data_IF_812244731963
#
_entry.id   IF_812244731963
#
_cell.length_a   1.000
_cell.length_b   1.000
_cell.length_c   1.000
_cell.angle_alpha   90.00
_cell.angle_beta   90.00
_cell.angle_gamma   90.00
#
_symmetry.space_group_name_H-M   'P 1'
#
loop_
_entity.id
_entity.type
_entity.pdbx_description
1 polymer ?
#
# COMPACT_ATOMS: atom_id res chain seq x y z
N UNK A 1 28.72 15.73 14.63
CA UNK A 1 27.67 15.45 15.61
C UNK A 1 26.43 15.51 14.19
N UNK A 2 26.88 16.96 13.91
CA UNK A 2 25.64 17.00 13.01
C UNK A 2 25.92 16.66 11.55
N UNK A 3 27.16 16.39 11.46
CA UNK A 3 27.49 15.51 10.29
C UNK A 3 26.86 13.63 9.90
N UNK A 4 26.94 12.73 11.07
CA UNK A 4 26.30 12.06 12.01
C UNK A 4 25.13 11.87 11.32
N UNK A 5 24.00 12.69 11.83
CA UNK A 5 22.91 13.19 11.87
C UNK A 5 22.49 13.69 10.25
N UNK A 6 22.80 14.13 9.62
CA UNK A 6 22.69 14.07 8.07
C UNK A 6 22.81 12.34 8.01
N UNK A 7 23.71 11.79 8.22
CA UNK A 7 23.90 10.64 7.76
C UNK A 7 23.09 9.82 8.19
N UNK A 8 22.28 10.11 9.00
CA UNK A 8 21.15 9.07 9.76
C UNK A 8 20.00 9.46 8.94
N UNK A 9 19.51 11.02 8.86
CA UNK A 9 18.89 11.00 7.67
C UNK A 9 18.52 10.83 6.70
N UNK A 10 19.57 10.41 5.87
CA UNK A 10 20.00 10.06 4.92
C UNK A 10 19.74 8.30 4.39
N UNK A 11 20.21 7.46 5.72
CA UNK A 11 19.74 6.55 6.20
C UNK A 11 18.22 5.88 6.42
N UNK A 12 17.73 7.05 6.81
CA UNK A 12 16.35 6.63 6.77
C UNK A 12 15.49 6.76 6.12
N UNK A 13 16.19 7.81 4.76
CA UNK A 13 15.10 8.22 3.19
C UNK A 13 15.57 6.45 2.61
N UNK A 14 16.83 6.07 2.80
CA UNK A 14 17.00 5.09 2.08
C UNK A 14 16.49 3.46 2.33
N UNK A 15 16.11 3.78 3.69
CA UNK A 15 15.21 2.52 4.29
C UNK A 15 13.99 2.62 3.92
N UNK A 16 13.70 3.77 3.70
CA UNK A 16 11.68 3.88 3.63
C UNK A 16 12.10 3.67 1.52
N UNK A 17 12.99 3.89 0.87
CA UNK A 17 12.76 3.78 -0.59
C UNK A 17 13.09 1.85 -0.61
N UNK A 18 13.78 1.48 0.03
CA UNK A 18 13.84 0.28 -0.11
C UNK A 18 12.64 -0.79 0.70
N UNK A 19 11.96 -0.38 1.89
CA UNK A 19 10.38 -0.75 2.11
C UNK A 19 9.49 -0.38 1.24
N UNK A 20 9.59 0.49 0.60
CA UNK A 20 8.98 0.89 -0.80
C UNK A 20 8.87 -0.04 -1.98
N UNK A 21 10.15 -0.41 -2.60
CA UNK A 21 10.07 -1.26 -3.09
C UNK A 21 9.80 -2.61 -3.19
N UNK A 22 9.91 -2.94 -1.58
CA UNK A 22 9.41 -4.45 -0.92
C UNK A 22 8.20 -4.30 -1.37
N UNK A 23 7.18 -3.54 -0.87
CA UNK A 23 5.58 -2.99 -1.10
C UNK A 23 5.24 -3.06 -2.58
N UNK A 24 5.92 -2.46 -3.58
CA UNK A 24 5.42 -2.41 -4.56
C UNK A 24 5.59 -3.98 -5.78
N UNK A 25 6.43 -4.43 -5.52
CA UNK A 25 7.04 -6.10 -5.24
C UNK A 25 5.72 -7.14 -5.41
N UNK A 26 5.48 -6.69 -3.93
CA UNK A 26 4.19 -7.67 -3.07
C UNK A 26 2.92 -7.59 -4.15
N UNK A 27 2.96 -6.16 -4.25
CA UNK A 27 1.89 -5.83 -4.82
C UNK A 27 1.47 -6.29 -6.51
N UNK A 28 2.76 -6.67 -7.10
CA UNK A 28 2.99 -6.89 -8.13
C UNK A 28 2.80 -8.47 -8.31
N UNK A 29 3.69 -9.02 -7.40
CA UNK A 29 3.26 -10.62 -7.04
C UNK A 29 2.30 -11.04 -6.64
N UNK A 30 1.09 -10.24 -6.25
CA UNK A 30 0.01 -10.67 -5.68
C UNK A 30 -0.79 -11.08 -6.59
N UNK A 31 -0.81 -9.96 -7.78
CA UNK A 31 -1.44 -10.13 -8.53
C UNK A 31 -0.93 -11.36 -9.62
N UNK A 32 0.12 -11.24 -9.65
CA UNK A 32 0.70 -12.83 -10.71
C UNK A 32 -0.10 -13.85 -9.70
N UNK A 33 0.00 -14.19 -8.56
CA UNK A 33 0.02 -15.56 -7.65
C UNK A 33 -1.85 -15.32 -8.12
N UNK A 34 -2.45 -14.32 -7.56
CA UNK A 34 -4.13 -14.53 -8.13
C UNK A 34 -4.54 -14.87 -9.20
N UNK A 35 -3.61 -14.26 -10.02
CA UNK A 35 -3.75 -14.58 -11.93
C UNK A 35 -3.29 -16.08 -11.78
N UNK A 36 -2.21 -16.74 -11.84
CA UNK A 36 -1.89 -17.61 -12.07
C UNK A 36 -2.61 -18.68 -11.58
N UNK A 37 -3.15 -18.66 -10.36
CA UNK A 37 -3.35 -19.38 -9.05
C UNK A 37 -2.16 -20.06 -8.47
N UNK A 38 -1.11 -19.09 -8.35
CA UNK A 38 0.14 -19.80 -7.92
C UNK A 38 0.44 -19.73 -6.55
N UNK A 39 0.29 -21.36 -5.90
CA UNK A 39 0.39 -21.31 -4.71
C UNK A 39 1.57 -20.65 -4.31
N UNK A 40 2.86 -21.40 -4.29
CA UNK A 40 4.17 -20.97 -4.06
C UNK A 40 4.46 -19.45 -3.83
N UNK A 41 4.00 -18.92 -5.03
CA UNK A 41 3.78 -17.33 -4.64
C UNK A 41 3.44 -16.58 -4.30
N UNK A 42 2.25 -17.30 -4.09
CA UNK A 42 1.46 -16.55 -2.80
C UNK A 42 2.09 -16.98 -1.11
N UNK A 43 2.64 -18.12 -0.90
CA UNK A 43 3.07 -18.39 0.18
C UNK A 43 4.51 -17.41 0.05
N UNK A 44 5.62 -17.61 -0.83
CA UNK A 44 6.77 -16.10 -1.08
C UNK A 44 6.55 -15.25 -0.46
N UNK A 45 5.07 -14.28 -1.05
CA UNK A 45 4.36 -13.39 -0.56
C UNK A 45 4.26 -12.83 0.96
N UNK A 46 3.46 -13.97 1.44
CA UNK A 46 2.94 -14.19 2.78
C UNK A 46 4.63 -14.00 3.52
N UNK A 47 5.91 -14.82 3.39
CA UNK A 47 6.98 -15.23 4.39
C UNK A 47 7.83 -13.98 4.21
N UNK A 48 7.53 -13.45 2.72
CA UNK A 48 8.39 -12.23 2.47
C UNK A 48 7.66 -10.67 3.18
N UNK A 49 6.49 -10.66 3.98
CA UNK A 49 5.80 -9.82 4.76
C UNK A 49 6.53 -9.17 5.78
N UNK A 50 7.00 -10.47 6.53
CA UNK A 50 8.42 -10.05 7.45
C UNK A 50 9.51 -9.63 7.61
N UNK A 51 10.07 -9.49 6.09
CA UNK A 51 10.70 -8.10 6.12
C UNK A 51 9.82 -6.98 5.96
N UNK A 52 9.19 -6.92 5.98
CA UNK A 52 8.56 -5.42 5.57
C UNK A 52 8.06 -4.53 7.26
N UNK A 53 7.66 -5.95 8.01
CA UNK A 53 7.76 -5.51 9.17
C UNK A 53 8.76 -5.18 10.17
N UNK A 54 9.95 -6.07 9.94
CA UNK A 54 11.17 -5.74 10.29
C UNK A 54 12.29 -4.12 9.87
N UNK A 55 11.66 -3.85 8.13
CA UNK A 55 11.63 -2.88 7.95
C UNK A 55 11.17 -1.03 8.74
N UNK A 56 10.35 -1.49 8.83
CA UNK A 56 9.11 -0.85 10.16
C UNK A 56 10.04 -0.74 11.05
N UNK A 57 10.14 -1.48 12.37
CA UNK A 57 10.44 -1.67 13.47
C UNK A 57 11.79 -1.00 13.35
N UNK A 58 12.85 -1.23 12.27
CA UNK A 58 13.94 -0.44 12.48
C UNK A 58 14.10 0.91 11.68
N UNK A 59 13.18 1.43 10.88
CA UNK A 59 12.77 2.72 10.86
C UNK A 59 12.64 3.47 12.05
N UNK A 60 11.06 2.84 12.72
CA UNK A 60 10.94 3.48 13.84
C UNK A 60 12.06 4.02 14.95
N UNK A 61 12.73 2.80 15.15
CA UNK A 61 13.67 3.12 15.88
C UNK A 61 14.97 4.10 16.02
N UNK A 62 15.19 4.11 14.31
CA UNK A 62 15.76 5.29 13.89
C UNK A 62 15.00 6.69 14.07
N UNK A 63 13.71 6.51 14.42
CA UNK A 63 12.70 8.02 13.99
C UNK A 63 13.36 7.96 15.73
N UNK A 64 13.36 7.42 16.24
CA UNK A 64 13.19 7.68 17.87
C UNK A 64 14.81 8.19 18.03
N UNK A 65 15.95 7.36 17.52
CA UNK A 65 17.04 7.36 18.19
C UNK A 65 16.85 9.26 17.31
N UNK A 66 17.13 9.34 16.35
CA UNK A 66 17.24 10.99 15.67
C UNK A 66 16.21 12.06 17.20
N UNK A 67 15.07 11.50 17.40
CA UNK A 67 14.52 12.39 18.24
C UNK A 67 15.40 12.48 19.08
N UNK A 68 15.81 11.73 20.28
CA UNK A 68 16.49 11.53 21.72
C UNK A 68 18.06 12.07 21.17
N UNK A 69 18.61 12.24 20.42
CA UNK A 69 20.05 12.25 20.19
C UNK A 69 20.32 13.97 20.08
N UNK A 70 19.35 14.86 19.44
CA UNK A 70 18.93 16.13 19.10
C UNK A 70 18.12 17.03 19.42
N UNK A 71 18.03 17.98 19.67
CA UNK A 71 16.75 19.04 19.66
C UNK A 71 16.34 18.94 18.08
N UNK A 72 15.87 18.11 16.95
CA UNK A 72 15.51 18.62 15.69
C UNK A 72 15.19 20.05 15.75
N UNK A 73 15.75 20.71 14.50
CA UNK A 73 14.72 21.91 14.29
C UNK A 73 13.07 21.46 13.39
N UNK A 74 12.46 22.47 13.50
CA UNK A 74 10.93 22.18 12.85
C UNK A 74 11.31 21.37 11.19
N UNK A 75 12.08 21.98 10.63
CA UNK A 75 12.06 20.86 9.23
C UNK A 75 12.14 19.29 9.53
N UNK A 76 13.83 19.30 10.76
CA UNK A 76 14.49 17.93 10.61
C UNK A 76 13.23 16.86 11.92
N UNK A 77 12.51 17.74 12.29
CA UNK A 77 11.24 16.95 13.14
C UNK A 77 9.83 16.50 12.08
N UNK A 78 9.27 17.18 11.13
CA UNK A 78 8.63 17.04 10.00
C UNK A 78 8.99 15.73 9.50
N UNK A 79 10.44 15.77 8.73
CA UNK A 79 10.72 14.44 7.88
C UNK A 79 11.01 13.26 8.93
N UNK A 80 11.19 13.61 10.09
CA UNK A 80 10.88 12.44 11.17
C UNK A 80 9.74 11.95 11.54
N UNK A 81 8.72 12.41 11.30
CA UNK A 81 7.46 12.55 12.03
C UNK A 81 6.44 12.36 10.72
N UNK A 82 6.71 12.95 9.31
CA UNK A 82 6.05 11.78 8.10
C UNK A 82 6.74 10.57 7.92
N UNK A 83 8.31 10.32 8.28
CA UNK A 83 8.72 8.93 8.23
C UNK A 83 8.28 8.07 8.68
N UNK A 84 7.79 8.32 10.52
CA UNK A 84 6.90 7.62 11.05
C UNK A 84 5.30 6.96 10.89
N UNK A 85 4.96 7.81 10.06
CA UNK A 85 3.56 7.95 9.45
C UNK A 85 3.47 7.54 8.19
N UNK A 86 4.20 7.64 7.64
CA UNK A 86 4.58 6.64 6.24
C UNK A 86 5.06 5.21 6.07
N UNK A 87 5.56 5.28 7.06
CA UNK A 87 6.46 3.62 7.34
C UNK A 87 5.10 3.15 7.93
N UNK A 88 3.90 3.19 8.82
CA UNK A 88 3.41 2.48 8.94
C UNK A 88 2.10 1.94 7.99
N UNK A 89 1.88 3.35 6.60
CA UNK A 89 1.34 2.97 6.03
C UNK A 89 1.52 1.87 4.80
N UNK A 90 3.11 2.29 4.68
CA UNK A 90 3.86 1.53 3.71
C UNK A 90 3.62 -0.34 4.25
N UNK A 91 3.46 -0.71 5.74
CA UNK A 91 3.36 -1.92 6.92
C UNK A 91 1.61 -2.62 6.22
N UNK A 92 1.16 -1.77 6.05
CA UNK A 92 -0.46 -1.75 5.86
C UNK A 92 -0.54 -2.32 4.32
N UNK A 93 -0.16 -1.69 3.52
CA UNK A 93 -0.23 -1.90 1.93
C UNK A 93 0.57 -3.43 1.67
N UNK A 94 1.60 -3.48 2.62
CA UNK A 94 2.53 -5.35 2.65
C UNK A 94 1.33 -5.87 3.32
N UNK A 95 0.79 -5.89 4.32
CA UNK A 95 -0.52 -6.69 4.86
C UNK A 95 -1.38 -6.96 4.24
N UNK A 96 -2.19 -5.98 3.48
CA UNK A 96 -2.97 -6.15 2.40
C UNK A 96 -2.95 -6.97 1.22
N UNK A 97 -1.31 -6.90 0.91
CA UNK A 97 -0.80 -7.24 -0.50
C UNK A 97 -0.86 -9.25 0.01
N UNK A 98 -0.43 -9.51 1.15
CA UNK A 98 0.50 -10.69 1.78
C UNK A 98 -1.79 -11.35 2.01
N UNK A 99 -2.51 -10.65 2.65
CA UNK A 99 -3.81 -10.86 2.91
C UNK A 99 -4.42 -11.55 1.18
N UNK A 100 -4.33 -10.23 0.17
CA UNK A 100 -4.76 -10.82 -0.97
C UNK A 100 -3.91 -12.12 -1.91
N UNK A 101 -3.05 -12.13 -1.68
CA UNK A 101 -2.38 -13.39 -2.11
C UNK A 101 -2.88 -14.50 -1.16
N UNK A 102 -2.99 -14.83 0.37
CA UNK A 102 -3.39 -16.00 1.07
C UNK A 102 -4.83 -16.32 0.34
N UNK A 103 -5.69 -15.35 0.57
CA UNK A 103 -7.29 -15.65 -0.16
C UNK A 103 -7.06 -15.88 -1.22
N UNK A 104 -6.01 -15.70 -2.46
CA UNK A 104 -6.15 -15.99 -3.33
C UNK A 104 -5.83 -17.97 -3.88
N UNK A 105 -5.51 -18.28 -2.34
CA UNK A 105 -5.57 -19.94 -2.01
C UNK A 105 -7.17 -20.35 -1.90
N UNK A 106 -8.06 -19.77 -1.82
CA UNK A 106 -9.09 -20.14 -0.98
C UNK A 106 -10.04 -20.42 -1.77
N UNK A 107 -9.80 -20.05 -3.00
CA UNK A 107 -10.96 -20.00 -4.03
C UNK A 107 -11.18 -21.68 -4.69
N UNK A 108 -12.93 -21.99 -4.53
CA UNK A 108 -12.84 -23.00 -5.13
C UNK A 108 -13.18 -23.44 -6.59
N UNK A 109 -13.77 -22.46 -6.96
CA UNK A 109 -14.18 -21.99 -8.77
C UNK A 109 -13.04 -21.78 -9.69
N UNK A 110 -13.77 -22.15 -11.02
CA UNK A 110 -12.29 -22.17 -12.09
C UNK A 110 -12.25 -20.36 -12.32
N UNK A 111 -10.83 -20.22 -12.18
CA UNK A 111 -10.54 -19.29 -12.65
C UNK A 111 -10.95 -18.09 -12.22
N UNK A 112 -10.90 -17.79 -10.73
CA UNK A 112 -11.24 -16.76 -10.07
C UNK A 112 -10.88 -15.05 -10.58
N UNK A 113 -9.82 -14.88 -11.50
CA UNK A 113 -9.19 -13.91 -12.15
C UNK A 113 -10.05 -13.60 -13.30
N UNK A 114 -10.89 -14.02 -13.77
CA UNK A 114 -12.05 -13.95 -15.03
C UNK A 114 -13.47 -13.78 -14.59
N UNK A 115 -13.45 -14.03 -13.32
CA UNK A 115 -14.95 -13.98 -12.73
C UNK A 115 -15.66 -12.80 -12.51
N UNK A 116 -14.91 -12.08 -11.17
CA UNK A 116 -15.32 -10.68 -11.50
C UNK A 116 -13.97 -9.65 -12.50
N UNK A 117 -15.00 -8.92 -13.65
CA UNK A 117 -14.37 -8.92 -14.50
C UNK A 117 -13.34 -7.38 -13.64
N UNK A 118 -13.79 -6.68 -12.98
CA UNK A 118 -13.17 -5.46 -12.71
C UNK A 118 -11.75 -5.70 -11.74
N UNK A 119 -11.72 -6.47 -10.67
CA UNK A 119 -10.99 -6.91 -9.96
C UNK A 119 -9.22 -6.88 -10.20
N UNK A 120 -9.09 -7.54 -11.67
CA UNK A 120 -7.98 -7.44 -12.44
C UNK A 120 -6.95 -6.15 -12.53
N UNK A 121 -8.62 -4.98 -13.22
CA UNK A 121 -8.06 -3.35 -13.09
C UNK A 121 -7.63 -2.46 -12.05
N UNK A 122 -8.26 -2.84 -10.83
CA UNK A 122 -8.43 -2.73 -9.32
C UNK A 122 -6.98 -2.70 -9.26
N UNK A 123 -6.75 -3.89 -8.95
CA UNK A 123 -5.15 -4.32 -9.06
C UNK A 123 -4.62 -3.71 -9.06
N UNK A 124 -4.50 -3.09 -10.36
CA UNK A 124 -3.59 -2.44 -11.60
C UNK A 124 -3.68 -0.61 -11.41
N UNK A 125 -4.82 -0.36 -11.03
CA UNK A 125 -5.13 0.92 -10.49
C UNK A 125 -4.42 1.27 -8.93
N UNK A 126 -4.52 0.32 -8.33
CA UNK A 126 -4.19 0.26 -6.85
C UNK A 126 -2.34 0.27 -7.02
N UNK A 127 -1.64 -0.02 -8.02
CA UNK A 127 -0.12 -0.30 -7.68
C UNK A 127 0.12 0.50 -8.26
N UNK A 128 -0.73 1.25 -9.43
CA UNK A 128 0.02 2.24 -10.10
C UNK A 128 -0.16 3.97 -9.08
N UNK A 129 -1.26 3.97 -8.51
CA UNK A 129 -1.09 4.59 -7.36
C UNK A 129 -0.10 4.60 -6.00
N UNK A 130 0.23 3.58 -5.46
CA UNK A 130 1.09 3.41 -4.60
C UNK A 130 2.38 3.91 -5.19
N UNK A 131 2.70 3.14 -6.53
CA UNK A 131 4.13 3.95 -7.17
C UNK A 131 3.86 5.28 -7.03
N UNK A 132 2.59 6.14 -7.43
CA UNK A 132 2.37 7.33 -7.95
C UNK A 132 3.75 8.19 -6.25
N UNK A 133 2.47 7.12 -5.27
CA UNK A 133 2.54 7.82 -3.91
C UNK A 133 3.98 7.93 -3.40
N UNK A 134 4.37 6.56 -3.39
CA UNK A 134 6.11 6.32 -2.72
C UNK A 134 6.84 7.33 -3.43
N UNK A 135 6.88 7.32 -5.04
CA UNK A 135 7.82 8.59 -5.65
C UNK A 135 7.39 9.85 -5.46
N UNK A 136 6.18 10.34 -5.00
CA UNK A 136 5.94 11.49 -4.64
C UNK A 136 7.25 11.66 -3.37
N UNK A 137 6.85 10.94 -2.55
CA UNK A 137 7.47 11.31 -1.13
C UNK A 137 8.56 11.20 -1.17
N UNK A 138 9.28 9.94 -1.78
CA UNK A 138 10.94 9.70 -2.12
C UNK A 138 11.47 11.04 -3.10
N UNK A 139 11.17 11.66 -3.75
CA UNK A 139 11.25 12.46 -4.45
C UNK A 139 10.86 14.08 -4.40
N UNK A 140 10.08 14.26 -3.25
CA UNK A 140 9.55 15.07 -2.62
C UNK A 140 8.37 15.96 -3.89
N UNK A 141 7.66 15.61 -4.98
CA UNK A 141 7.37 15.69 -6.13
C UNK A 141 5.69 16.07 -5.98
N UNK A 142 5.40 17.09 -5.22
CA UNK A 142 3.63 17.04 -4.68
C UNK A 142 2.71 16.58 -6.41
N UNK A 143 3.37 17.07 -7.24
CA UNK A 143 2.20 16.85 -8.23
C UNK A 143 2.22 15.33 -8.54
N UNK A 144 3.28 14.69 -8.44
CA UNK A 144 3.20 12.93 -8.44
C UNK A 144 1.97 12.79 -7.44
N UNK A 145 2.07 13.35 -6.11
CA UNK A 145 0.96 13.06 -5.45
C UNK A 145 -0.13 12.90 -5.44
N UNK A 146 -0.17 14.55 -6.13
CA UNK A 146 -1.89 14.67 -6.47
C UNK A 146 -1.90 13.55 -7.53
N UNK A 147 -1.58 13.46 -8.00
CA UNK A 147 -1.99 12.17 -9.42
C UNK A 147 -2.24 10.55 -8.57
N UNK A 148 -1.89 10.71 -7.47
CA UNK A 148 -1.80 9.52 -6.38
C UNK A 148 -3.58 9.79 -6.08
N UNK A 149 -3.33 10.82 -5.56
CA UNK A 149 -4.72 11.58 -4.83
C UNK A 149 -6.14 10.98 -5.65
N UNK A 150 -5.58 11.81 -6.90
CA UNK A 150 -6.96 11.11 -8.13
C UNK A 150 -6.89 10.22 -8.59
N UNK A 151 -6.26 9.18 -8.39
CA UNK A 151 -6.32 7.80 -8.86
C UNK A 151 -7.45 7.37 -7.82
N UNK A 152 -7.69 7.35 -6.40
CA UNK A 152 -8.63 7.30 -5.33
C UNK A 152 -9.99 7.24 -6.04
N UNK A 153 -10.11 8.10 -6.32
CA UNK A 153 -11.91 8.46 -7.32
C UNK A 153 -12.16 7.16 -8.11
N UNK A 154 -11.00 6.25 -8.99
CA UNK A 154 -10.88 5.35 -9.83
C UNK A 154 -11.04 4.13 -9.00
N UNK A 155 -10.74 3.72 -7.84
CA UNK A 155 -10.69 2.78 -7.04
C UNK A 155 -11.92 2.60 -6.59
N UNK A 156 -12.30 3.92 -6.17
CA UNK A 156 -13.74 3.79 -5.33
C UNK A 156 -15.09 3.39 -6.24
N UNK A 157 -14.80 3.77 -7.48
CA UNK A 157 -15.73 3.52 -8.89
C UNK A 157 -15.57 1.93 -8.97
N UNK A 158 -14.65 1.48 -9.03
CA UNK A 158 -13.81 0.20 -9.21
C UNK A 158 -14.58 -0.63 -8.34
N UNK A 159 -14.27 -0.56 -7.13
CA UNK A 159 -14.95 -1.17 -5.83
C UNK A 159 -16.39 -1.29 -6.02
N UNK A 160 -16.92 0.04 -6.88
CA UNK A 160 -18.74 -0.20 -6.98
C UNK A 160 -19.09 -0.89 -7.97
N UNK A 161 -18.23 -1.12 -8.73
CA UNK A 161 -18.25 -1.56 -10.08
C UNK A 161 -18.08 -2.95 -9.66
N UNK A 162 -16.77 -3.84 -8.85
CA UNK A 162 -16.82 -5.01 -8.01
C UNK A 162 -18.07 -5.53 -7.92
N UNK A 163 -18.65 -4.71 -6.25
CA UNK A 163 -19.99 -4.67 -5.64
C UNK A 163 -21.44 -5.19 -6.84
N UNK A 164 -21.22 -4.57 -7.61
CA UNK A 164 -22.67 -4.93 -8.56
C UNK A 164 -22.23 -6.00 -9.49
N UNK A 165 -21.01 -6.60 -9.64
CA UNK A 165 -20.61 -7.91 -10.33
C UNK A 165 -20.87 -8.95 -9.67
N UNK A 166 -20.57 -8.99 -8.38
CA UNK A 166 -20.83 -9.78 -7.41
C UNK A 166 -22.52 -9.60 -7.41
N UNK A 167 -23.37 -9.25 -6.63
CA UNK A 167 -25.04 -9.00 -6.48
C UNK A 167 -25.18 -10.01 -7.94
N UNK A 168 -25.10 -9.17 -9.47
CA UNK A 168 -25.34 -10.42 -10.22
C UNK A 168 -24.69 -11.66 -10.37
N UNK A 169 -24.00 -12.19 -10.33
CA UNK A 169 -23.46 -12.94 -10.04
C UNK A 169 -23.81 -14.60 -8.95
N UNK A 170 -24.43 -13.79 -7.71
CA UNK A 170 -25.02 -14.58 -6.58
C UNK A 170 -26.67 -14.26 -7.53
N UNK A 171 -27.24 -13.36 -7.84
CA UNK A 171 -28.48 -13.73 -8.69
C UNK A 171 -28.74 -14.87 -9.13
N UNK A 172 -27.69 -15.27 -10.25
CA UNK A 172 -27.62 -15.91 -11.22
C UNK A 172 -27.42 -17.36 -10.59
N UNK A 173 -26.53 -17.38 -9.09
CA UNK A 173 -26.36 -18.73 -8.50
C UNK A 173 -24.84 -19.48 -9.69
N UNK A 174 -24.22 -18.95 -10.20
CA UNK A 174 -23.54 -19.64 -11.12
C UNK A 174 -21.98 -19.54 -10.38
N UNK A 175 -21.85 -18.99 -9.38
CA UNK A 175 -20.61 -19.52 -8.29
C UNK A 175 -21.11 -19.19 -7.07
N UNK A 176 -19.75 -20.07 -6.14
CA UNK A 176 -20.21 -20.28 -4.72
C UNK A 176 -20.18 -18.95 -3.64
N UNK A 177 -21.31 -19.15 -3.11
CA UNK A 177 -21.46 -17.35 -2.57
C UNK A 177 -20.26 -17.43 -1.41
N UNK A 178 -19.32 -18.15 -0.79
CA UNK A 178 -17.90 -18.05 -0.13
C UNK A 178 -17.01 -17.70 -1.35
N UNK A 179 -16.54 -18.07 -2.65
CA UNK A 179 -15.75 -17.25 -3.63
C UNK A 179 -16.29 -15.95 -3.42
N UNK A 180 -17.41 -15.84 -3.34
CA UNK A 180 -17.72 -14.56 -3.88
C UNK A 180 -17.80 -13.05 -2.89
N UNK A 181 -17.94 -13.86 -1.37
CA UNK A 181 -17.15 -12.80 -0.38
C UNK A 181 -15.95 -13.06 -0.36
N UNK A 182 -15.37 -13.74 -0.78
CA UNK A 182 -13.88 -13.54 -0.91
C UNK A 182 -13.19 -12.54 -1.74
N UNK A 183 -14.10 -12.41 -3.08
CA UNK A 183 -14.34 -11.29 -4.26
C UNK A 183 -13.98 -10.43 -3.35
N UNK A 184 -15.74 -9.99 -2.33
CA UNK A 184 -15.61 -8.37 -2.37
C UNK A 184 -14.79 -7.98 -1.07
N UNK A 185 -13.68 -8.97 -0.13
CA UNK A 185 -13.02 -8.87 0.61
C UNK A 185 -11.92 -8.53 0.09
N UNK A 186 -11.06 -8.99 -1.45
CA UNK A 186 -10.19 -8.90 -2.08
C UNK A 186 -10.46 -7.00 -2.69
N UNK A 187 -11.78 -7.11 -3.43
CA UNK A 187 -11.63 -5.54 -3.56
C UNK A 187 -11.94 -4.68 -2.57
N UNK A 188 -12.28 -5.01 -0.81
CA UNK A 188 -12.09 -4.33 0.22
C UNK A 188 -10.58 -3.67 0.25
N UNK A 189 -9.94 -5.05 0.07
CA UNK A 189 -8.20 -4.54 0.55
C UNK A 189 -7.95 -3.88 0.10
N UNK A 190 -7.81 -4.25 -1.48
CA UNK A 190 -7.75 -2.98 -2.74
C UNK A 190 -8.01 -1.20 -2.11
N UNK A 191 -9.11 -0.90 -1.60
CA UNK A 191 -9.48 0.13 -1.60
C UNK A 191 -8.63 0.48 -0.50
N UNK A 192 -8.63 -0.06 0.78
CA UNK A 192 -7.58 -0.01 1.91
C UNK A 192 -5.85 0.68 1.03
N UNK A 193 -5.99 -0.43 0.18
CA UNK A 193 -4.46 0.08 -0.33
C UNK A 193 -4.29 1.45 -0.84
N UNK A 194 -5.90 1.80 -1.14
CA UNK A 194 -5.77 3.50 -2.21
C UNK A 194 -5.74 3.77 -0.82
N UNK A 195 -6.63 4.06 0.13
CA UNK A 195 -6.55 4.76 1.48
C UNK A 195 -4.94 5.25 1.63
N UNK A 196 -4.07 4.07 2.33
CA UNK A 196 -2.70 4.62 2.84
C UNK A 196 -2.03 4.63 2.18
N UNK A 197 -2.23 4.75 0.27
CA UNK A 197 -1.52 5.48 -1.03
C UNK A 197 -1.79 7.08 -0.85
N UNK A 198 -2.95 7.47 -0.50
CA UNK A 198 -3.60 8.74 0.03
C UNK A 198 -3.20 9.39 1.00
N UNK A 199 -2.72 8.14 2.33
CA UNK A 199 -2.05 8.99 3.16
C UNK A 199 -0.70 9.23 3.31
N UNK A 200 0.23 8.73 2.14
CA UNK A 200 1.37 9.04 2.20
C UNK A 200 1.50 10.21 1.32
N UNK A 201 0.41 10.36 0.38
CA UNK A 201 0.32 11.89 -0.05
C UNK A 201 0.23 12.79 1.02
N UNK A 202 -0.81 13.08 1.61
CA UNK A 202 -1.33 13.64 2.31
C UNK A 202 0.20 14.20 3.55
N UNK A 203 0.62 12.47 3.79
CA UNK A 203 2.14 12.95 4.84
C UNK A 203 3.03 13.65 3.92
N UNK A 204 2.87 13.76 2.95
CA UNK A 204 4.17 14.39 1.67
C UNK A 204 3.68 15.77 1.64
N UNK A 205 2.51 16.42 1.40
CA UNK A 205 2.07 17.32 1.33
C UNK A 205 2.34 18.23 2.92
N UNK A 206 2.09 17.94 4.18
CA UNK A 206 2.46 18.07 5.26
C UNK A 206 3.95 18.39 5.90
N UNK A 207 4.57 17.41 4.65
CA UNK A 207 6.10 17.89 5.10
C UNK A 207 6.85 18.88 4.48
N UNK A 208 5.75 18.94 3.25
CA UNK A 208 6.34 20.49 2.38
C UNK A 208 5.56 21.65 3.19
N UNK A 209 4.55 21.63 3.07
CA UNK A 209 3.76 22.91 3.60
C UNK A 209 4.16 23.45 5.07
N UNK A 210 3.59 22.18 6.02
CA UNK A 210 3.80 22.31 7.42
C UNK A 210 2.34 22.35 7.85
N UNK A 211 0.95 22.07 6.86
CA UNK A 211 -0.15 22.05 7.18
C UNK A 211 -0.44 20.90 7.23
N UNK A 212 -1.50 20.11 7.70
CA UNK A 212 -2.33 19.19 7.37
C UNK A 212 -3.64 19.96 7.39
N UNK A 213 -3.82 19.38 6.27
CA UNK A 213 -5.37 19.86 5.92
C UNK A 213 -6.34 18.78 6.37
N UNK A 214 -7.43 19.38 6.96
CA UNK A 214 -7.93 18.88 8.15
C UNK A 214 -9.08 18.35 6.68
N UNK A 215 -8.46 17.20 6.69
CA UNK A 215 -9.82 16.05 6.12
C UNK A 215 -10.93 15.15 6.87
N UNK A 216 -11.97 16.40 7.11
CA UNK A 216 -13.20 16.13 7.62
C UNK A 216 -14.15 15.17 6.96
#
# INVERSE_FOLDING_TARGET
>A
MREQYNEDLKKLNDMLVEMGNLVENSLEKSKKAFKEQDKTLAEDIVRGDQSINNLEHDIEALCFKLMLRQQPVATDLRVIATALKVVTDLERIGDQAADISEMSLSFNGKYPYKTVEHIPTMMKVCREMVHEAIRAYVTKDLERGKRADAMDDQVDVLFSEVKAEIVEILKEGKENIDDCLNYLIIAKYLERIGDHATNIYEWLEFLMTGELENTQ
#
